data_IF_631823239350
#
_entry.id   IF_631823239350
#
_cell.length_a   1.000
_cell.length_b   1.000
_cell.length_c   1.000
_cell.angle_alpha   90.00
_cell.angle_beta   90.00
_cell.angle_gamma   90.00
#
_symmetry.space_group_name_H-M   'P 1'
#
loop_
_entity.id
_entity.type
_entity.pdbx_description
1 polymer ?
#
# COMPACT_ATOMS: atom_id res chain seq x y z
N UNK A 1 -5.52 -30.03 -18.12
CA UNK A 1 -5.26 -29.13 -18.46
C UNK A 1 -5.26 -28.26 -16.82
N UNK A 2 -6.44 -28.84 -15.72
CA UNK A 2 -6.18 -28.56 -14.56
C UNK A 2 -5.12 -28.83 -13.99
N UNK A 3 -4.36 -29.66 -13.83
CA UNK A 3 -3.28 -30.59 -13.19
C UNK A 3 -2.08 -29.57 -13.21
N UNK A 4 -1.89 -29.48 -14.40
CA UNK A 4 -0.77 -28.60 -15.22
C UNK A 4 -0.64 -26.89 -14.21
N UNK A 5 -2.04 -26.28 -14.69
CA UNK A 5 -1.97 -25.22 -13.67
C UNK A 5 -2.50 -25.02 -12.50
N UNK A 6 -2.59 -26.14 -11.36
CA UNK A 6 -2.62 -26.49 -10.11
C UNK A 6 -0.85 -26.71 -9.73
N UNK A 7 -0.36 -26.67 -10.69
CA UNK A 7 1.74 -27.56 -10.28
C UNK A 7 2.07 -26.18 -10.36
N UNK A 8 1.88 -25.17 -11.25
CA UNK A 8 2.25 -24.20 -11.06
C UNK A 8 1.87 -23.15 -10.32
N UNK A 9 0.67 -23.26 -9.77
CA UNK A 9 0.75 -22.57 -8.76
C UNK A 9 1.14 -22.72 -7.34
N UNK A 10 1.04 -23.81 -6.84
CA UNK A 10 2.00 -24.80 -6.24
C UNK A 10 3.34 -24.21 -5.63
N UNK A 11 4.31 -24.09 -7.44
CA UNK A 11 5.46 -23.81 -6.95
C UNK A 11 5.84 -22.73 -7.14
N UNK A 12 4.76 -21.69 -7.34
CA UNK A 12 4.92 -20.25 -7.36
C UNK A 12 4.45 -19.83 -5.88
N UNK A 13 3.90 -20.36 -5.41
CA UNK A 13 3.50 -20.15 -3.80
C UNK A 13 4.70 -20.48 -2.95
N UNK A 14 5.42 -21.59 -2.82
CA UNK A 14 7.00 -22.09 -2.54
C UNK A 14 7.62 -21.37 -2.80
N UNK A 15 7.80 -20.73 -4.23
CA UNK A 15 8.84 -20.10 -4.91
C UNK A 15 8.68 -18.46 -4.26
N UNK A 16 7.89 -18.02 -4.14
CA UNK A 16 7.44 -16.85 -3.45
C UNK A 16 7.56 -16.79 -1.46
N UNK A 17 7.51 -17.89 -0.98
CA UNK A 17 7.74 -18.04 0.43
C UNK A 17 8.81 -18.18 0.84
N UNK A 18 9.92 -19.02 -0.11
CA UNK A 18 11.08 -19.11 0.13
C UNK A 18 11.74 -17.87 0.34
N UNK A 19 11.65 -17.18 -0.89
CA UNK A 19 12.19 -15.80 -1.25
C UNK A 19 12.09 -14.80 -0.20
N UNK A 20 10.39 -14.84 0.37
CA UNK A 20 10.12 -13.74 1.53
C UNK A 20 11.40 -14.71 2.75
N UNK A 21 11.20 -15.69 3.21
CA UNK A 21 12.36 -16.10 4.40
C UNK A 21 13.28 -15.56 4.07
N UNK A 22 14.10 -16.20 2.88
CA UNK A 22 15.40 -16.00 2.46
C UNK A 22 15.89 -14.31 2.70
N UNK A 23 14.71 -13.41 2.12
CA UNK A 23 14.99 -12.33 2.30
C UNK A 23 15.28 -11.50 3.98
N UNK A 24 13.93 -11.83 4.25
CA UNK A 24 13.68 -11.51 6.00
C UNK A 24 14.21 -12.22 6.79
N UNK A 25 15.08 -13.57 6.58
CA UNK A 25 16.15 -14.26 7.13
C UNK A 25 17.49 -13.51 7.38
N UNK A 26 17.57 -13.05 6.01
CA UNK A 26 18.73 -12.36 5.96
C UNK A 26 19.09 -11.33 6.76
N UNK A 27 18.20 -10.40 6.41
CA UNK A 27 18.64 -9.41 7.46
C UNK A 27 18.43 -9.58 9.13
N UNK A 28 17.73 -10.36 9.68
CA UNK A 28 18.22 -10.76 11.18
C UNK A 28 18.95 -11.33 11.19
N UNK A 29 19.10 -12.56 10.82
CA UNK A 29 21.06 -13.40 10.51
C UNK A 29 22.35 -12.06 10.79
N UNK A 30 22.15 -11.13 9.71
CA UNK A 30 23.02 -10.66 9.23
C UNK A 30 22.99 -10.05 11.46
N UNK A 31 22.27 -9.16 11.41
CA UNK A 31 21.72 -8.48 12.83
C UNK A 31 22.34 -8.78 13.54
N UNK A 32 21.98 -10.39 13.95
CA UNK A 32 22.23 -11.23 14.91
C UNK A 32 23.96 -11.50 15.30
N UNK A 33 24.75 -12.29 14.23
CA UNK A 33 25.83 -12.71 13.60
C UNK A 33 27.00 -11.41 13.35
N UNK A 34 26.63 -10.16 12.82
CA UNK A 34 27.86 -9.43 12.94
C UNK A 34 27.62 -8.15 13.70
N UNK A 35 26.56 -8.33 14.23
CA UNK A 35 26.69 -6.41 15.61
C UNK A 35 26.55 -7.30 16.68
N UNK A 36 26.17 -8.78 16.86
CA UNK A 36 25.90 -9.34 17.87
C UNK A 36 24.60 -8.50 18.91
N UNK A 37 23.41 -8.17 17.90
CA UNK A 37 22.51 -7.61 18.69
C UNK A 37 21.38 -8.51 19.14
N UNK A 38 21.04 -8.52 20.45
CA UNK A 38 19.51 -8.86 20.74
C UNK A 38 18.78 -8.52 19.96
N UNK A 39 18.17 -9.81 19.39
CA UNK A 39 16.95 -9.77 18.78
C UNK A 39 15.76 -9.39 19.36
N UNK A 40 15.45 -8.79 20.45
CA UNK A 40 14.36 -8.51 21.25
C UNK A 40 14.53 -6.88 20.90
N UNK A 41 15.73 -6.70 21.44
CA UNK A 41 15.99 -5.02 20.99
C UNK A 41 16.31 -4.72 20.03
N UNK A 42 16.56 -5.67 18.84
CA UNK A 42 16.60 -5.32 17.64
C UNK A 42 15.39 -4.74 17.04
N UNK A 43 14.00 -5.70 17.57
CA UNK A 43 12.92 -5.70 16.93
C UNK A 43 12.35 -4.40 17.47
N UNK A 44 12.56 -4.05 18.80
CA UNK A 44 12.05 -2.77 19.03
C UNK A 44 12.18 -1.83 18.94
N UNK A 45 13.90 -1.34 18.10
CA UNK A 45 14.73 -0.41 17.27
C UNK A 45 14.25 0.09 15.97
N UNK A 46 14.15 -1.11 15.49
CA UNK A 46 13.42 -1.19 13.91
C UNK A 46 12.13 -0.98 13.60
N UNK A 47 11.28 -1.69 14.71
CA UNK A 47 10.15 -0.80 15.17
C UNK A 47 10.00 0.62 14.89
N UNK A 48 11.04 1.34 13.76
CA UNK A 48 10.48 2.93 13.17
C UNK A 48 9.94 3.91 14.47
N UNK A 49 10.61 4.36 15.48
CA UNK A 49 10.14 5.34 16.03
C UNK A 49 10.10 4.72 17.65
N UNK A 50 10.38 3.65 17.67
CA UNK A 50 10.15 2.91 19.20
C UNK A 50 8.67 2.88 19.08
N UNK A 51 7.43 3.46 18.34
CA UNK A 51 6.25 3.48 18.87
C UNK A 51 5.55 2.04 18.54
N UNK A 52 6.05 1.36 17.39
CA UNK A 52 5.02 0.15 17.01
C UNK A 52 5.04 -0.73 18.18
N UNK A 53 5.65 -1.25 18.33
CA UNK A 53 6.24 -2.40 19.71
C UNK A 53 5.32 -1.94 20.85
N UNK A 54 5.59 -1.02 21.26
CA UNK A 54 4.53 -0.54 22.66
C UNK A 54 2.89 -0.31 22.32
N UNK A 55 2.72 0.03 21.25
CA UNK A 55 1.34 0.01 20.48
C UNK A 55 0.89 -0.89 20.78
N UNK A 56 1.43 -2.41 19.72
CA UNK A 56 0.67 -3.64 19.38
C UNK A 56 1.10 -4.36 20.81
N UNK A 57 1.82 -4.18 22.23
CA UNK A 57 1.90 -4.54 23.56
C UNK A 57 0.33 -4.37 23.73
N UNK A 58 0.41 -2.72 24.03
CA UNK A 58 -0.66 -2.67 24.51
C UNK A 58 -2.05 -3.12 24.04
N UNK A 59 -2.07 -2.83 23.36
CA UNK A 59 -3.21 -3.55 22.09
C UNK A 59 -3.49 -4.59 22.36
N UNK A 60 -2.55 -5.77 22.65
CA UNK A 60 -2.90 -6.93 22.93
C UNK A 60 -3.89 -7.38 23.67
N UNK A 61 -3.21 -6.00 25.16
CA UNK A 61 -4.02 -6.46 26.62
C UNK A 61 -5.30 -5.68 26.29
N UNK A 62 -5.98 -5.18 24.72
CA UNK A 62 -7.25 -4.51 24.47
C UNK A 62 -7.13 -2.72 25.03
N UNK A 63 -5.79 -2.57 25.37
CA UNK A 63 -5.77 -1.22 25.79
C UNK A 63 -5.55 -0.32 24.68
N UNK A 64 -6.38 0.44 24.21
CA UNK A 64 -6.69 1.00 23.19
C UNK A 64 -6.08 2.77 23.36
N UNK A 65 -5.78 2.84 24.48
CA UNK A 65 -4.99 4.27 24.85
C UNK A 65 -3.61 4.27 25.50
N UNK A 66 -2.33 3.43 24.79
CA UNK A 66 -1.56 3.57 25.01
C UNK A 66 -0.98 5.27 25.37
N UNK A 67 0.03 5.48 26.73
CA UNK A 67 0.71 6.20 26.85
C UNK A 67 1.52 6.70 26.32
N UNK A 68 1.65 7.54 25.35
CA UNK A 68 3.09 7.61 24.77
C UNK A 68 3.95 9.18 24.85
N UNK A 69 4.90 8.24 25.11
CA UNK A 69 6.07 9.04 25.37
C UNK A 69 6.05 9.88 27.06
N UNK A 70 5.51 11.35 26.50
CA UNK A 70 4.92 11.83 27.40
C UNK A 70 3.68 12.87 27.70
N UNK A 71 2.82 12.15 26.87
CA UNK A 71 1.34 12.81 26.87
C UNK A 71 0.79 11.48 27.46
N UNK A 72 0.38 12.52 28.70
CA UNK A 72 -0.84 11.33 29.21
C UNK A 72 -1.97 11.74 28.29
N UNK A 73 -2.29 10.67 27.88
CA UNK A 73 -3.71 10.34 27.33
C UNK A 73 -5.07 10.29 27.49
N UNK A 74 -4.94 11.32 28.70
CA UNK A 74 -6.45 10.30 29.50
C UNK A 74 -7.07 9.86 28.65
N UNK A 75 -7.91 8.91 28.95
CA UNK A 75 -8.84 7.38 28.09
C UNK A 75 -9.14 8.11 26.77
N UNK A 76 -8.34 8.65 25.73
CA UNK A 76 -8.56 8.51 24.48
C UNK A 76 -8.07 7.54 23.52
N UNK A 77 -8.90 7.25 22.14
CA UNK A 77 -8.00 6.58 21.28
C UNK A 77 -6.65 6.92 20.74
N UNK A 78 -5.85 6.13 20.82
CA UNK A 78 -4.86 6.35 20.07
C UNK A 78 -5.08 6.94 18.68
N UNK A 79 -4.01 8.21 18.40
CA UNK A 79 -4.32 8.50 16.74
C UNK A 79 -3.27 7.99 16.00
N UNK A 80 -3.47 6.81 15.72
CA UNK A 80 -2.50 5.92 14.84
C UNK A 80 -3.87 4.89 13.93
N UNK A 81 -3.00 4.14 12.73
CA UNK A 81 -3.84 3.43 12.07
C UNK A 81 -4.08 2.45 12.66
N UNK A 82 -4.66 2.22 13.62
CA UNK A 82 -5.13 0.63 14.10
C UNK A 82 -5.63 -0.52 12.99
N UNK A 83 -5.97 -0.64 11.87
CA UNK A 83 -6.36 -1.50 11.50
C UNK A 83 -4.78 -2.17 10.50
N UNK A 84 -3.99 -1.35 10.53
CA UNK A 84 -2.09 -1.37 9.85
C UNK A 84 -1.72 -2.28 11.24
N UNK A 85 -2.17 -2.64 12.17
CA UNK A 85 -1.54 -3.49 13.53
C UNK A 85 -2.36 -4.48 13.76
N UNK A 86 -3.76 -4.19 13.65
CA UNK A 86 -4.57 -5.47 14.25
C UNK A 86 -4.14 -6.71 13.71
N UNK A 87 -3.54 -7.27 12.78
CA UNK A 87 -3.16 -8.22 12.01
C UNK A 87 -2.18 -8.64 13.54
N UNK A 88 -1.30 -7.93 14.15
CA UNK A 88 0.30 -8.06 14.70
C UNK A 88 -0.26 -8.51 15.79
N UNK A 89 -1.78 -7.63 16.27
CA UNK A 89 -2.00 -7.88 17.98
C UNK A 89 -2.53 -9.63 18.18
N UNK A 90 -2.97 -10.10 17.50
CA UNK A 90 -3.17 -11.11 17.30
C UNK A 90 -1.97 -12.14 17.81
N UNK A 91 -1.09 -12.28 16.48
CA UNK A 91 0.11 -12.61 17.06
C UNK A 91 1.23 -12.63 17.64
N UNK A 92 1.20 -11.09 18.64
CA UNK A 92 1.84 -10.79 19.29
C UNK A 92 1.34 -11.33 20.57
N UNK A 93 -0.20 -11.88 20.85
CA UNK A 93 -0.44 -12.82 21.85
C UNK A 93 -0.31 -13.99 21.95
N UNK A 94 -0.05 -14.69 21.05
CA UNK A 94 0.59 -15.93 20.78
C UNK A 94 2.19 -16.00 20.73
N UNK A 95 2.45 -15.44 20.14
CA UNK A 95 4.24 -15.89 19.85
C UNK A 95 4.96 -14.37 20.30
N UNK A 96 4.66 -13.64 20.96
CA UNK A 96 5.27 -12.24 21.41
C UNK A 96 5.95 -11.90 20.48
N UNK A 97 7.27 -11.19 20.66
CA UNK A 97 8.32 -10.30 20.24
C UNK A 97 8.20 -10.47 18.79
N UNK A 98 8.73 -12.16 18.92
CA UNK A 98 9.10 -12.78 17.29
C UNK A 98 7.52 -12.87 16.38
N UNK A 99 6.54 -12.19 16.99
CA UNK A 99 5.44 -11.54 15.80
C UNK A 99 6.41 -11.12 14.68
N UNK A 100 6.75 -10.41 14.49
CA UNK A 100 6.88 -9.02 13.92
C UNK A 100 7.87 -10.06 12.76
N UNK A 101 8.96 -11.00 13.59
CA UNK A 101 10.18 -11.27 12.13
C UNK A 101 8.78 -12.42 11.11
N UNK A 102 7.88 -13.19 12.29
CA UNK A 102 7.03 -13.65 11.72
C UNK A 102 5.65 -13.41 10.45
N UNK A 103 5.70 -12.46 10.93
CA UNK A 103 4.43 -11.37 10.48
C UNK A 103 4.96 -11.04 8.99
N UNK A 104 6.40 -10.20 9.26
CA UNK A 104 7.45 -9.58 8.23
C UNK A 104 7.56 -10.55 7.19
N UNK A 105 7.67 -12.10 6.84
CA UNK A 105 7.77 -13.13 6.67
C UNK A 105 6.79 -13.39 5.56
N UNK A 106 5.57 -13.38 6.45
CA UNK A 106 4.24 -13.69 5.70
C UNK A 106 3.49 -12.68 5.15
N UNK A 107 4.36 -11.05 5.09
CA UNK A 107 3.12 -10.04 4.58
C UNK A 107 4.14 -9.83 3.29
N UNK A 108 5.93 -10.14 3.46
CA UNK A 108 6.88 -9.94 2.09
C UNK A 108 6.17 -11.15 1.07
N UNK A 109 6.31 -12.83 1.92
CA UNK A 109 5.64 -13.48 0.91
C UNK A 109 4.15 -12.90 -0.24
N UNK A 110 3.25 -12.53 0.67
CA UNK A 110 1.70 -12.28 0.21
C UNK A 110 2.16 -10.87 -1.30
N UNK A 111 2.78 -10.05 -0.41
CA UNK A 111 3.29 -8.96 -1.46
C UNK A 111 3.97 -9.54 -2.74
N UNK A 112 5.11 -10.45 -2.90
CA UNK A 112 5.71 -10.84 -3.71
C UNK A 112 4.61 -12.16 -4.21
N UNK A 113 3.52 -12.63 -3.95
CA UNK A 113 2.41 -13.35 -4.45
C UNK A 113 1.73 -12.44 -5.64
N UNK A 114 1.18 -11.18 -4.83
CA UNK A 114 0.52 -10.63 -5.09
C UNK A 114 1.17 -9.40 -6.78
N UNK A 115 2.07 -8.98 -6.76
CA UNK A 115 3.09 -8.54 -7.50
C UNK A 115 3.13 -9.28 -8.37
N UNK A 116 3.51 -10.84 -8.67
CA UNK A 116 3.69 -11.50 -9.73
C UNK A 116 2.38 -12.24 -10.11
N UNK A 117 1.25 -12.41 -9.40
CA UNK A 117 0.30 -12.19 -9.97
C UNK A 117 -0.20 -11.22 -10.84
N UNK A 118 0.30 -9.82 -10.69
CA UNK A 118 -0.07 -8.87 -11.36
C UNK A 118 0.68 -8.41 -12.90
N UNK A 119 1.90 -8.89 -12.36
CA UNK A 119 2.80 -9.25 -14.21
C UNK A 119 2.63 -10.40 -14.55
N UNK A 120 1.90 -11.61 -13.92
CA UNK A 120 1.80 -12.43 -14.76
C UNK A 120 0.07 -12.22 -15.40
N UNK A 121 -0.63 -11.45 -15.24
CA UNK A 121 -1.86 -10.91 -16.17
C UNK A 121 -1.65 -9.81 -16.97
N UNK A 122 -0.40 -9.35 -17.30
CA UNK A 122 0.37 -8.52 -18.24
C UNK A 122 1.25 -9.37 -19.19
N UNK A 123 0.62 -10.48 -18.73
CA UNK A 123 1.55 -11.61 -19.59
C UNK A 123 3.32 -11.57 -19.60
N UNK A 124 4.03 -10.91 -18.57
CA UNK A 124 5.25 -11.42 -18.57
C UNK A 124 5.46 -12.64 -18.32
N UNK A 125 6.62 -13.64 -18.16
CA UNK A 125 7.41 -14.88 -17.94
C UNK A 125 7.67 -14.65 -16.17
N UNK A 126 7.27 -15.91 -15.68
CA UNK A 126 7.62 -16.47 -14.77
C UNK A 126 8.63 -15.76 -14.12
N UNK A 127 10.19 -16.49 -14.88
CA UNK A 127 11.54 -15.89 -14.27
C UNK A 127 11.07 -14.38 -14.05
N UNK A 128 10.87 -13.06 -14.98
CA UNK A 128 11.22 -12.13 -15.13
C UNK A 128 10.50 -11.56 -13.49
N UNK A 129 9.51 -11.97 -13.28
CA UNK A 129 8.28 -11.77 -12.76
C UNK A 129 9.26 -11.89 -11.20
N UNK A 130 9.68 -13.09 -10.77
CA UNK A 130 10.56 -13.35 -9.64
C UNK A 130 11.49 -12.41 -9.38
N UNK A 131 12.43 -11.73 -10.82
CA UNK A 131 13.72 -11.38 -10.80
C UNK A 131 13.01 -9.58 -10.59
N UNK A 132 12.01 -8.86 -11.09
CA UNK A 132 11.09 -8.30 -10.95
C UNK A 132 10.72 -7.70 -9.34
N UNK A 133 10.29 -8.53 -8.94
CA UNK A 133 9.88 -9.01 -7.40
C UNK A 133 11.53 -8.61 -6.10
N UNK A 134 12.13 -9.31 -6.90
CA UNK A 134 13.66 -8.85 -5.98
C UNK A 134 13.99 -7.62 -6.17
N UNK A 135 13.74 -7.21 -7.60
CA UNK A 135 14.38 -5.89 -7.57
C UNK A 135 13.58 -4.62 -6.98
N UNK A 136 12.45 -4.83 -7.10
CA UNK A 136 11.42 -4.06 -6.47
C UNK A 136 11.24 -3.84 -4.74
N UNK A 137 12.36 -4.88 -3.81
CA UNK A 137 12.14 -5.21 -2.47
C UNK A 137 13.66 -4.05 -2.18
N UNK A 138 14.89 -4.26 -3.37
CA UNK A 138 16.22 -3.93 -3.16
C UNK A 138 16.09 -2.17 -4.22
N UNK A 139 15.02 -1.55 -4.74
CA UNK A 139 15.11 -0.39 -5.42
C UNK A 139 15.42 0.42 -4.26
N UNK A 140 14.90 0.50 -3.17
CA UNK A 140 14.63 1.85 -2.72
C UNK A 140 16.15 1.90 -1.99
N UNK A 141 16.77 0.78 -1.79
CA UNK A 141 18.03 0.79 -1.01
C UNK A 141 19.50 1.21 -1.85
N UNK A 142 19.08 0.82 -3.34
CA UNK A 142 19.64 0.70 -4.42
C UNK A 142 19.44 2.56 -4.90
N UNK A 143 18.75 2.97 -4.78
CA UNK A 143 18.19 4.54 -5.11
C UNK A 143 18.93 5.51 -4.01
N UNK A 144 19.00 4.91 -2.79
CA UNK A 144 20.05 5.67 -1.69
C UNK A 144 21.32 5.45 -1.95
N UNK A 145 21.69 4.41 -2.26
CA UNK A 145 23.60 3.95 -2.68
C UNK A 145 23.46 4.82 -4.13
N UNK A 146 22.61 5.21 -4.80
CA UNK A 146 22.79 5.64 -5.93
C UNK A 146 23.10 7.69 -5.31
N UNK A 147 22.73 8.00 -4.51
CA UNK A 147 22.73 9.34 -4.15
C UNK A 147 23.87 9.65 -4.09
N UNK A 148 25.33 9.15 -4.18
CA UNK A 148 26.37 9.75 -4.10
C UNK A 148 27.24 10.48 -5.75
N UNK A 149 26.39 9.88 -6.73
CA UNK A 149 26.13 10.47 -8.06
C UNK A 149 25.64 12.08 -7.93
N UNK A 150 25.01 12.65 -7.10
CA UNK A 150 24.50 13.97 -7.31
C UNK A 150 23.63 14.41 -8.02
N UNK A 151 22.58 13.26 -8.23
CA UNK A 151 21.53 13.47 -9.08
C UNK A 151 20.10 14.05 -8.36
N UNK A 152 20.18 15.01 -8.27
CA UNK A 152 19.12 15.34 -7.25
C UNK A 152 17.59 15.32 -7.73
N UNK A 153 17.24 14.43 -8.63
CA UNK A 153 16.26 13.74 -9.31
C UNK A 153 16.09 12.12 -8.61
N UNK A 154 17.51 11.85 -8.40
CA UNK A 154 17.46 10.52 -7.98
C UNK A 154 17.38 10.77 -6.22
N UNK A 155 17.93 11.42 -5.90
CA UNK A 155 17.52 11.91 -4.67
C UNK A 155 15.91 11.81 -3.98
N UNK A 156 15.41 13.02 -4.48
CA UNK A 156 14.01 12.98 -4.78
C UNK A 156 13.29 11.69 -4.58
N UNK A 157 13.25 11.08 -5.91
CA UNK A 157 12.92 9.84 -5.95
C UNK A 157 13.16 8.59 -4.77
N UNK A 158 13.99 8.63 -4.32
CA UNK A 158 14.41 7.52 -3.53
C UNK A 158 14.04 8.16 -2.21
N UNK A 159 13.58 9.42 -1.78
CA UNK A 159 13.17 9.73 -0.33
C UNK A 159 11.61 9.71 -0.48
N UNK A 160 10.96 9.80 -1.96
CA UNK A 160 9.59 9.41 -2.28
C UNK A 160 9.54 7.99 -1.78
N UNK A 161 10.14 7.36 -2.48
CA UNK A 161 9.71 5.69 -2.49
C UNK A 161 9.72 5.56 -1.16
N UNK A 162 11.17 5.42 -0.42
CA UNK A 162 11.34 5.13 0.81
C UNK A 162 9.56 5.43 1.64
N UNK A 163 9.36 6.93 1.63
CA UNK A 163 7.64 7.28 2.48
C UNK A 163 6.80 6.03 1.89
N UNK A 164 6.41 6.19 0.63
CA UNK A 164 5.31 4.98 -0.10
C UNK A 164 5.67 3.85 -0.40
N UNK A 165 7.13 3.65 -0.59
CA UNK A 165 7.39 1.83 -0.58
C UNK A 165 8.37 1.70 -0.01
N UNK A 166 8.63 1.43 0.85
CA UNK A 166 9.26 0.94 1.80
C UNK A 166 9.02 -0.64 1.99
N UNK A 167 9.55 -1.54 2.64
CA UNK A 167 9.23 -3.03 3.09
C UNK A 167 9.77 -3.07 4.42
N UNK A 168 9.56 -1.58 5.35
CA UNK A 168 9.31 -1.11 6.71
C UNK A 168 8.15 -2.40 7.01
N UNK A 169 8.35 -3.08 8.11
CA UNK A 169 7.13 -3.51 8.36
C UNK A 169 7.08 -3.07 10.31
N UNK A 170 5.92 -2.61 10.66
CA UNK A 170 5.01 -3.27 9.99
C UNK A 170 4.12 -2.47 8.80
N UNK A 171 4.38 -1.09 8.50
CA UNK A 171 4.15 -0.16 7.60
C UNK A 171 5.39 0.58 7.06
N UNK A 172 5.27 0.76 5.78
CA UNK A 172 4.39 0.88 4.91
C UNK A 172 4.42 -0.90 3.92
N UNK A 173 4.28 -2.19 4.80
CA UNK A 173 4.58 -3.21 3.96
C UNK A 173 3.11 -3.55 3.67
N UNK A 174 2.70 -3.62 5.08
CA UNK A 174 1.07 -3.86 4.89
C UNK A 174 0.00 -3.00 4.06
N UNK A 175 0.48 -1.56 4.35
CA UNK A 175 -0.54 -0.52 3.58
C UNK A 175 -0.33 -1.00 2.08
N UNK A 176 1.04 -1.16 1.74
CA UNK A 176 1.47 -1.56 0.21
C UNK A 176 0.77 -3.19 -0.03
N UNK A 177 0.48 -4.00 0.85
CA UNK A 177 -0.73 -5.43 0.17
C UNK A 177 -1.86 -4.88 -0.30
N UNK A 178 -2.91 -4.23 0.56
CA UNK A 178 -3.80 -4.15 0.08
C UNK A 178 -3.88 -2.66 -0.78
N UNK A 179 -2.85 -2.13 -1.09
CA UNK A 179 -3.06 -1.17 -2.56
C UNK A 179 -2.46 -2.12 -3.27
N UNK A 180 -1.44 -2.68 -3.77
CA UNK A 180 -1.27 -3.41 -4.74
C UNK A 180 -2.56 -4.96 -4.77
N UNK A 181 -2.98 -5.25 -4.13
CA UNK A 181 -3.80 -6.55 -3.81
C UNK A 181 -5.17 -5.57 -5.03
N UNK A 182 -5.32 -4.00 -4.23
CA UNK A 182 -6.59 -3.13 -5.09
C UNK A 182 -6.11 -3.20 -6.80
N UNK A 183 -4.79 -2.67 -6.73
CA UNK A 183 -4.35 -2.82 -8.53
C UNK A 183 -4.37 -3.77 -9.29
N UNK A 184 -3.96 -5.34 -8.69
CA UNK A 184 -4.39 -6.25 -8.99
C UNK A 184 -6.11 -6.26 -9.48
N UNK A 185 -7.20 -6.62 -8.57
CA UNK A 185 -8.19 -6.35 -8.92
C UNK A 185 -8.64 -5.22 -9.48
N UNK A 186 -8.17 -3.80 -9.92
CA UNK A 186 -8.57 -3.07 -11.11
C UNK A 186 -8.08 -3.76 -12.41
N UNK A 187 -6.95 -4.41 -12.64
CA UNK A 187 -6.41 -5.02 -13.44
C UNK A 187 -7.49 -6.45 -14.05
N UNK A 188 -8.02 -6.57 -13.15
CA UNK A 188 -8.55 -7.78 -13.05
C UNK A 188 -10.32 -7.60 -13.89
N UNK A 189 -10.61 -6.41 -13.56
CA UNK A 189 -11.49 -5.84 -13.47
C UNK A 189 -12.01 -5.20 -15.18
N UNK A 190 -10.61 -4.74 -15.31
CA UNK A 190 -10.54 -3.90 -16.82
C UNK A 190 -10.12 -4.86 -18.10
N UNK A 191 -9.87 -6.40 -17.43
CA UNK A 191 -9.69 -7.10 -18.52
C UNK A 191 -10.74 -8.13 -18.67
N UNK A 192 -11.81 -8.28 -17.52
CA UNK A 192 -13.05 -9.32 -17.18
C UNK A 192 -13.93 -8.26 -18.74
N UNK A 193 -14.96 -8.74 -18.95
CA UNK A 193 -15.72 -8.66 -19.92
C UNK A 193 -17.24 -8.66 -19.29
N UNK A 194 -17.19 -9.72 -18.34
CA UNK A 194 -18.85 -9.61 -17.46
C UNK A 194 -18.57 -10.22 -16.38
N UNK A 195 -19.78 -10.16 -15.39
CA UNK A 195 -19.55 -10.33 -14.30
C UNK A 195 -19.09 -9.38 -12.99
N UNK A 196 -18.84 -7.58 -13.35
CA UNK A 196 -18.20 -6.97 -12.56
C UNK A 196 -19.13 -6.64 -11.09
N UNK A 197 -19.88 -7.32 -10.55
CA UNK A 197 -20.32 -7.24 -9.10
C UNK A 197 -19.44 -7.55 -8.18
N UNK A 198 -19.10 -8.68 -8.60
CA UNK A 198 -17.97 -9.13 -6.86
C UNK A 198 -16.97 -8.28 -7.19
N UNK A 199 -16.36 -7.41 -8.13
CA UNK A 199 -15.59 -6.48 -8.41
C UNK A 199 -15.91 -5.46 -7.25
N UNK A 200 -16.79 -4.91 -7.09
CA UNK A 200 -17.74 -3.72 -6.94
C UNK A 200 -17.37 -3.96 -5.30
N UNK A 201 -17.62 -5.36 -4.88
CA UNK A 201 -17.53 -5.37 -3.15
C UNK A 201 -16.14 -5.90 -3.10
N UNK A 202 -14.87 -5.95 -3.97
CA UNK A 202 -13.52 -6.24 -3.34
C UNK A 202 -12.76 -4.99 -3.32
N UNK A 203 -13.47 -3.74 -4.30
CA UNK A 203 -12.83 -2.97 -4.05
C UNK A 203 -13.66 -1.79 -3.14
N UNK A 204 -14.58 -1.84 -2.54
CA UNK A 204 -15.17 -1.57 -1.57
C UNK A 204 -14.40 -1.95 0.13
N UNK A 205 -14.53 -3.31 -0.16
CA UNK A 205 -13.36 -3.87 1.24
C UNK A 205 -12.40 -3.04 1.19
N UNK A 206 -11.19 -3.24 0.22
CA UNK A 206 -9.96 -2.75 0.08
C UNK A 206 -9.75 -1.62 0.36
N UNK A 207 -10.54 -0.34 -0.62
CA UNK A 207 -10.91 1.26 -0.14
C UNK A 207 -11.27 1.45 1.06
N UNK A 208 -12.18 0.63 1.71
CA UNK A 208 -12.39 0.81 3.18
C UNK A 208 -11.07 0.29 4.09
N UNK A 209 -10.60 -0.49 3.97
CA UNK A 209 -9.34 -1.08 4.61
C UNK A 209 -8.25 -0.12 4.59
N UNK A 210 -7.79 0.53 3.35
CA UNK A 210 -6.85 1.05 2.83
C UNK A 210 -6.88 2.72 3.61
N UNK A 211 -8.40 3.26 3.99
CA UNK A 211 -8.81 4.21 4.46
C UNK A 211 -7.98 4.24 5.83
N UNK A 212 -8.04 3.20 6.54
CA UNK A 212 -8.13 2.65 8.03
C UNK A 212 -6.45 2.59 8.29
N UNK A 213 -5.45 1.98 7.02
CA UNK A 213 -4.57 1.47 7.33
C UNK A 213 -3.47 3.17 7.03
N UNK A 214 -4.13 3.50 6.03
CA UNK A 214 -2.92 4.81 5.11
C UNK A 214 -3.96 5.45 4.22
N UNK A 215 -4.62 6.83 4.81
CA UNK A 215 -5.43 7.85 4.09
C UNK A 215 -4.84 8.03 3.09
N UNK A 216 -3.65 8.18 2.46
CA UNK A 216 -2.89 8.82 1.22
C UNK A 216 -3.44 7.84 0.17
N UNK A 217 -3.32 6.36 0.54
CA UNK A 217 -3.47 5.64 -0.35
C UNK A 217 -4.80 5.15 -0.85
N UNK A 218 -5.97 5.89 -0.24
CA UNK A 218 -6.97 5.39 -0.03
C UNK A 218 -7.60 6.37 -1.58
N UNK A 219 -6.93 7.86 -1.30
CA UNK A 219 -7.26 9.04 -2.32
C UNK A 219 -6.40 7.93 -3.94
N UNK A 220 -5.36 7.78 -3.73
CA UNK A 220 -5.01 7.07 -5.29
C UNK A 220 -5.62 5.96 -5.44
N UNK A 221 -6.57 5.50 -4.91
CA UNK A 221 -7.40 4.40 -4.80
C UNK A 221 -8.35 4.93 -5.40
N UNK A 222 -9.08 5.70 -4.68
CA UNK A 222 -10.10 6.56 -5.29
C UNK A 222 -10.25 7.19 -6.70
N UNK A 223 -9.76 7.82 -6.87
CA UNK A 223 -9.28 8.44 -8.07
C UNK A 223 -8.67 7.48 -9.37
N UNK A 224 -8.19 6.54 -9.09
CA UNK A 224 -7.85 5.67 -9.97
C UNK A 224 -9.12 4.76 -10.42
N UNK A 225 -10.35 4.69 -9.71
CA UNK A 225 -11.27 3.95 -9.36
C UNK A 225 -12.08 4.79 -10.49
N UNK A 226 -12.48 5.83 -10.25
CA UNK A 226 -13.17 6.61 -11.01
C UNK A 226 -12.45 6.88 -12.36
N UNK A 227 -11.55 6.78 -12.79
CA UNK A 227 -10.88 6.86 -14.23
C UNK A 227 -11.15 5.57 -15.18
N UNK A 228 -11.16 4.14 -14.62
CA UNK A 228 -11.00 3.48 -14.53
C UNK A 228 -12.37 3.18 -15.63
N UNK A 229 -12.89 3.02 -14.15
CA UNK A 229 -14.97 2.87 -14.18
C UNK A 229 -14.96 3.98 -15.97
N UNK A 230 -15.08 5.36 -15.66
CA UNK A 230 -15.40 6.69 -17.11
C UNK A 230 -14.62 5.68 -18.42
N UNK A 231 -13.17 5.20 -18.00
CA UNK A 231 -12.50 4.59 -19.22
C UNK A 231 -12.70 3.41 -20.24
N UNK A 232 -13.70 2.58 -19.06
CA UNK A 232 -14.35 1.30 -19.30
C UNK A 232 -15.72 1.19 -19.84
N UNK A 233 -15.67 2.23 -19.43
CA UNK A 233 -17.74 2.37 -19.08
C UNK A 233 -18.24 3.34 -20.46
N UNK A 234 -17.43 4.17 -20.46
CA UNK A 234 -17.56 5.40 -21.58
C UNK A 234 -19.00 6.04 -21.56
N UNK A 235 -19.69 5.44 -22.76
CA UNK A 235 -20.93 5.81 -23.28
C UNK A 235 -22.14 5.14 -22.08
N UNK A 236 -21.23 4.05 -21.77
CA UNK A 236 -22.54 3.15 -21.67
C UNK A 236 -23.09 2.88 -19.02
N UNK A 237 -21.79 3.98 -19.13
CA UNK A 237 -21.85 4.33 -17.45
C UNK A 237 -22.82 4.07 -17.09
N UNK A 238 -24.23 4.82 -17.70
CA UNK A 238 -25.04 5.40 -16.82
C UNK A 238 -25.82 4.04 -16.65
N UNK A 239 -25.81 3.01 -17.61
CA UNK A 239 -26.90 1.44 -18.18
C UNK A 239 -26.22 0.52 -17.05
N UNK A 240 -25.08 0.29 -16.88
CA UNK A 240 -24.22 -0.12 -15.96
C UNK A 240 -24.33 -0.03 -14.18
N UNK A 241 -25.03 1.22 -14.03
CA UNK A 241 -25.28 2.03 -12.84
C UNK A 241 -25.89 1.74 -12.65
N UNK A 242 -27.50 1.72 -13.53
CA UNK A 242 -29.12 1.27 -13.20
C UNK A 242 -29.16 -0.13 -13.26
N UNK A 243 -28.21 -1.30 -13.92
CA UNK A 243 -28.49 -2.28 -14.36
C UNK A 243 -27.88 -3.22 -12.72
N UNK A 244 -26.69 -2.54 -12.14
CA UNK A 244 -25.97 -3.14 -11.38
C UNK A 244 -26.11 -2.34 -9.55
N UNK A 245 -27.18 -1.27 -9.59
CA UNK A 245 -27.51 -0.80 -8.72
C UNK A 245 -27.56 -1.30 -7.43
N UNK A 246 -28.42 -2.69 -7.13
CA UNK A 246 -28.19 -3.05 -5.96
C UNK A 246 -27.05 -3.34 -5.24
N UNK A 247 -26.23 -4.11 -6.13
CA UNK A 247 -24.54 -4.44 -5.83
C UNK A 247 -24.06 -3.36 -5.51
N UNK A 248 -24.24 -2.04 -6.39
CA UNK A 248 -23.21 -0.89 -5.72
C UNK A 248 -23.91 -0.31 -4.58
N UNK A 249 -25.22 -0.19 -4.30
CA UNK A 249 -25.77 -0.14 -2.98
C UNK A 249 -25.29 -0.60 -1.96
N UNK A 250 -25.23 -2.21 -1.85
CA UNK A 250 -24.50 -3.02 -0.94
C UNK A 250 -23.35 -2.82 -0.98
N UNK A 251 -21.96 -2.39 -1.95
CA UNK A 251 -20.59 -2.23 -1.66
C UNK A 251 -20.40 -1.00 -1.39
N UNK A 252 -21.06 0.15 -1.39
CA UNK A 252 -21.68 1.88 -0.93
C UNK A 252 -21.29 0.97 0.56
N UNK A 253 -22.60 0.08 1.07
CA UNK A 253 -23.08 0.09 2.19
C UNK A 253 -21.01 -0.46 3.63
N UNK A 254 -20.83 -1.28 2.27
CA UNK A 254 -19.72 -2.01 2.67
C UNK A 254 -18.88 -0.99 3.51
N UNK A 255 -18.33 -0.19 2.50
CA UNK A 255 -16.83 0.88 2.40
C UNK A 255 -17.47 1.76 3.32
N UNK A 256 -19.07 2.34 3.69
CA UNK A 256 -19.45 3.39 4.89
C UNK A 256 -19.54 2.77 6.42
N UNK A 257 -19.18 1.00 6.32
CA UNK A 257 -19.16 0.92 7.73
C UNK A 257 -17.62 1.23 7.53
N UNK A 258 -16.62 1.21 6.81
CA UNK A 258 -15.12 1.64 7.26
C UNK A 258 -14.90 2.70 7.58
N UNK A 259 -15.36 3.60 6.79
CA UNK A 259 -15.52 5.09 6.88
C UNK A 259 -16.26 5.34 8.18
N UNK A 260 -17.13 4.79 8.58
CA UNK A 260 -17.51 4.74 10.02
C UNK A 260 -16.46 4.31 10.65
N UNK A 261 -15.93 3.50 10.81
CA UNK A 261 -14.68 2.91 11.73
C UNK A 261 -14.22 4.27 12.19
N UNK A 262 -13.21 4.80 11.00
CA UNK A 262 -12.13 5.52 10.69
C UNK A 262 -12.73 7.02 11.33
N UNK A 263 -14.26 7.35 10.91
CA UNK A 263 -14.43 8.56 11.53
C UNK A 263 -14.94 8.46 13.12
N UNK A 264 -14.99 7.37 13.79
CA UNK A 264 -15.04 7.07 15.07
C UNK A 264 -13.77 7.26 15.54
N UNK A 265 -12.89 6.55 15.17
CA UNK A 265 -11.12 7.05 15.72
C UNK A 265 -10.82 8.20 15.84
N UNK A 266 -11.26 9.02 14.74
CA UNK A 266 -11.09 10.48 14.49
C UNK A 266 -11.76 10.90 15.63
N UNK A 267 -12.38 10.95 15.78
CA UNK A 267 -13.74 11.46 17.55
C UNK A 267 -13.20 10.89 18.69
N UNK A 268 -12.64 10.11 18.75
CA UNK A 268 -11.92 9.38 20.00
C UNK A 268 -10.53 10.01 20.13
N UNK A 269 -10.26 10.06 19.00
CA UNK A 269 -8.09 11.05 19.04
C UNK A 269 -7.98 11.94 19.26
N UNK A 270 -7.19 12.16 20.28
CA UNK A 270 -6.27 13.06 20.74
C UNK A 270 -6.15 13.99 19.19
N UNK A 271 -6.56 15.77 19.25
CA UNK A 271 -6.94 16.50 18.73
C UNK A 271 -4.94 16.80 17.91
N UNK A 272 -4.14 17.10 19.04
CA UNK A 272 -3.16 16.97 18.50
C UNK A 272 -2.21 16.09 17.77
N UNK A 273 -2.37 15.08 18.13
CA UNK A 273 -1.99 14.05 17.08
C UNK A 273 -2.32 13.52 16.18
N UNK A 274 -3.83 14.04 15.89
CA UNK A 274 -4.39 13.59 14.62
C UNK A 274 -4.49 13.26 12.66
N UNK A 275 -3.59 14.37 13.04
CA UNK A 275 -2.18 14.13 11.57
C UNK A 275 -1.80 12.81 11.34
N UNK A 276 -1.65 11.98 12.43
CA UNK A 276 -0.71 10.26 12.52
C UNK A 276 -2.20 9.71 11.65
N UNK A 277 -3.05 10.22 11.64
CA UNK A 277 -4.23 9.44 11.04
C UNK A 277 -4.09 10.10 9.21
N UNK A 278 -3.57 10.94 9.08
CA UNK A 278 -4.03 11.74 7.46
C UNK A 278 -4.96 13.07 7.79
N UNK A 279 -5.32 13.15 9.11
CA UNK A 279 -6.06 14.40 9.42
C UNK A 279 -5.20 15.76 9.71
N UNK A 280 -5.42 16.50 8.85
CA UNK A 280 -4.94 18.23 9.10
C UNK A 280 -5.81 19.04 9.02
N UNK A 281 -5.60 19.77 10.20
CA UNK A 281 -6.61 21.23 10.43
C UNK A 281 -5.76 22.31 10.29
N UNK A 282 -6.14 22.54 8.44
CA UNK A 282 -5.45 23.68 7.82
C UNK A 282 -6.11 24.72 8.00
N UNK A 283 -5.34 26.06 8.20
CA UNK A 283 -6.26 27.46 8.13
C UNK A 283 -6.00 28.28 7.02
N UNK A 284 -6.52 29.07 6.21
CA UNK A 284 -6.34 29.52 4.99
C UNK A 284 -6.01 29.73 4.88
N UNK A 285 -4.34 29.88 5.39
CA UNK A 285 -3.24 30.60 4.68
C UNK A 285 -2.30 29.42 3.87
N UNK A 286 -2.50 28.43 4.76
CA UNK A 286 -2.16 27.00 4.53
C UNK A 286 -2.59 26.25 3.97
N UNK A 287 -4.03 26.41 3.51
CA UNK A 287 -4.31 25.76 2.33
C UNK A 287 -4.19 26.40 0.90
N UNK A 288 -3.81 27.88 1.02
CA UNK A 288 -3.65 28.85 -0.08
C UNK A 288 -2.15 28.20 -0.27
N UNK A 289 -0.89 28.22 0.75
CA UNK A 289 0.67 27.72 0.41
C UNK A 289 0.23 26.50 0.16
N UNK A 290 -0.54 24.90 0.59
CA UNK A 290 -0.68 24.06 -0.50
C UNK A 290 -1.12 23.79 -1.83
N UNK A 291 -2.59 24.54 -2.00
CA UNK A 291 -2.92 24.99 -3.24
C UNK A 291 -1.63 25.44 -4.43
N UNK A 292 -0.68 26.29 -4.06
CA UNK A 292 0.17 26.81 -4.55
C UNK A 292 1.64 26.01 -4.63
N UNK A 293 1.82 24.90 -3.85
CA UNK A 293 2.55 24.18 -4.13
C UNK A 293 2.34 23.12 -4.80
N UNK A 294 0.96 22.88 -4.45
CA UNK A 294 0.58 21.48 -5.75
C UNK A 294 0.11 22.17 -7.19
N UNK A 295 -0.11 23.62 -7.29
CA UNK A 295 -0.25 24.11 -8.76
C UNK A 295 1.19 24.06 -9.40
N UNK A 296 2.39 24.75 -8.31
CA UNK A 296 3.89 24.67 -9.05
C UNK A 296 4.49 23.23 -9.09
N UNK A 297 4.04 22.19 -8.41
CA UNK A 297 4.21 20.71 -8.54
C UNK A 297 3.98 20.26 -10.31
N UNK A 298 2.22 20.33 -10.62
CA UNK A 298 1.84 19.63 -11.65
C UNK A 298 2.19 20.55 -12.85
N UNK A 299 2.63 22.07 -12.87
CA UNK A 299 3.37 22.51 -13.91
C UNK A 299 4.53 23.28 -13.67
N UNK A 300 5.24 22.02 -13.29
CA UNK A 300 6.57 22.11 -12.94
C UNK A 300 7.21 21.63 -14.55
N UNK A 301 8.64 21.95 -14.59
CA UNK A 301 9.03 21.91 -16.07
C UNK A 301 9.35 20.24 -15.93
N UNK A 302 9.51 19.49 -14.41
CA UNK A 302 9.58 18.51 -14.42
C UNK A 302 8.50 17.57 -14.68
N UNK A 303 7.85 18.00 -13.72
CA UNK A 303 6.22 16.50 -13.97
C UNK A 303 5.76 16.83 -15.36
N UNK A 304 5.56 17.65 -15.96
CA UNK A 304 4.87 18.25 -17.65
C UNK A 304 5.92 17.56 -18.63
N UNK A 305 7.79 17.13 -18.29
CA UNK A 305 8.30 16.28 -18.73
C UNK A 305 8.39 14.94 -18.67
N UNK A 306 8.39 14.48 -17.65
CA UNK A 306 7.98 13.00 -17.00
C UNK A 306 6.60 12.63 -17.69
N UNK A 307 5.23 13.01 -17.54
CA UNK A 307 3.94 13.06 -17.81
C UNK A 307 4.17 12.94 -19.55
N UNK A 308 4.72 13.92 -20.55
CA UNK A 308 4.77 13.76 -21.84
C UNK A 308 5.54 12.62 -22.31
N UNK A 309 6.65 12.27 -21.86
CA UNK A 309 7.34 11.01 -21.78
C UNK A 309 6.72 9.72 -21.79
N UNK A 310 5.92 9.53 -20.85
CA UNK A 310 5.27 9.05 -20.28
C UNK A 310 3.99 8.41 -21.39
N UNK A 311 3.12 9.81 -21.59
CA UNK A 311 2.21 9.32 -22.97
C UNK A 311 2.71 9.33 -23.89
N UNK A 312 4.01 9.37 -24.48
CA UNK A 312 4.49 8.83 -25.64
C UNK A 312 4.45 7.31 -25.67
N UNK A 313 4.80 6.85 -24.23
CA UNK A 313 5.14 5.54 -24.70
C UNK A 313 4.12 4.99 -24.40
N UNK A 314 3.16 5.75 -23.56
CA UNK A 314 1.69 4.92 -23.53
C UNK A 314 1.30 4.95 -25.16
N UNK A 315 1.32 5.52 -25.67
CA UNK A 315 0.76 5.55 -27.54
C UNK A 315 2.20 4.47 -28.22
N UNK A 316 3.17 4.11 -28.43
CA UNK A 316 3.90 3.14 -28.97
C UNK A 316 4.04 2.12 -28.01
N UNK A 317 2.67 2.08 -27.08
CA UNK A 317 2.96 0.38 -26.85
C UNK A 317 2.02 -0.26 -27.68
N UNK A 318 2.11 -0.98 -28.47
CA UNK A 318 0.96 -2.05 -28.78
C UNK A 318 0.68 -3.52 -28.20
N UNK A 319 1.28 -3.77 -26.93
CA UNK A 319 0.52 -4.57 -26.45
C UNK A 319 -0.16 -4.38 -25.16
N UNK A 320 -1.74 -4.94 -25.18
CA UNK A 320 -2.64 -4.42 -25.02
C UNK A 320 -2.53 -4.23 -23.34
N UNK A 321 -2.54 -5.48 -22.51
CA UNK A 321 -1.91 -5.41 -21.20
C UNK A 321 -0.64 -4.31 -20.37
N UNK A 322 0.11 -4.59 -20.79
CA UNK A 322 1.28 -3.42 -20.74
C UNK A 322 0.59 -2.05 -21.25
N UNK A 323 -0.08 -1.56 -21.92
CA UNK A 323 -0.81 -0.40 -22.19
C UNK A 323 -1.91 0.22 -21.42
N UNK A 324 -2.66 -1.09 -20.57
CA UNK A 324 -3.87 -0.72 -19.14
C UNK A 324 -2.37 -0.64 -18.59
N UNK A 325 -1.41 -1.38 -17.60
CA UNK A 325 -0.86 -1.13 -16.84
C UNK A 325 -0.17 0.47 -17.20
N UNK A 326 0.37 1.17 -18.17
CA UNK A 326 0.88 2.38 -18.42
C UNK A 326 -0.33 3.49 -18.14
N UNK A 327 -1.77 3.15 -18.71
CA UNK A 327 -2.52 4.08 -18.20
C UNK A 327 -2.46 4.25 -16.88
N UNK A 328 -2.84 3.36 -15.86
CA UNK A 328 -3.12 2.98 -14.79
C UNK A 328 -1.62 3.50 -13.97
N UNK A 329 -0.71 3.57 -14.51
CA UNK A 329 0.49 4.02 -13.97
C UNK A 329 0.45 5.52 -14.06
N UNK A 330 0.09 6.16 -15.15
CA UNK A 330 0.06 7.51 -15.31
C UNK A 330 -1.36 7.87 -14.80
N UNK A 331 -2.00 7.24 -14.19
CA UNK A 331 -3.49 7.34 -13.47
C UNK A 331 -3.34 8.09 -12.13
N UNK A 332 -2.27 6.80 -11.31
CA UNK A 332 -1.85 7.18 -10.36
C UNK A 332 -0.71 8.57 -10.11
N UNK A 333 -0.04 8.62 -11.11
CA UNK A 333 0.69 9.87 -11.13
C UNK A 333 0.10 11.51 -11.00
N UNK A 334 -1.13 11.36 -11.87
CA UNK A 334 -2.34 12.05 -11.84
C UNK A 334 -3.07 12.47 -10.82
N UNK A 335 -3.08 11.81 -9.70
CA UNK A 335 -3.95 11.66 -8.73
C UNK A 335 -2.76 12.26 -7.72
N UNK A 336 -3.67 13.86 -6.90
CA UNK A 336 -2.81 14.19 -6.00
C UNK A 336 -3.14 13.72 -4.78
N UNK A 337 -1.24 13.61 -4.23
CA UNK A 337 -0.85 12.44 -3.33
C UNK A 337 -1.53 13.99 -2.25
#
# INVERSE_FOLDING_TARGET
MDVFVNHQKKTFFLSALLLAILLVSLKWILSYVYFDEDIVLRIINDSTDGSYYPIINSFSDFNLSPSYSEAILDLKVISFPILALFVNIFFFKIIGSYSFIFLEIICTAFFILIFNNILQKLSFSFFFTIICSIFLFILPTILIDLSFLGIKTLDLLAANLQQFYSMRFPRPIISNLFFFAFIYFVIDFFLKKEDYFKSFYFFSILMGITINVFFYLFFIEFFLLIIVFFFKFKKIFFEIIKKNFKHLFASLIIFLFFVLIFQLQIFYSEPDYIERLGVFYLNTNQKIILFEYLFKFFFGKNFIFLFALNTVFFFMIKNKPIKIFYFLFLSSILSPI
#
